data_IF_940528670570
#
_entry.id   IF_940528670570
#
_cell.length_a   1.000
_cell.length_b   1.000
_cell.length_c   1.000
_cell.angle_alpha   90.00
_cell.angle_beta   90.00
_cell.angle_gamma   90.00
#
_symmetry.space_group_name_H-M   'P 1'
#
loop_
_entity.id
_entity.type
_entity.pdbx_description
1 polymer ?
#
# COMPACT_ATOMS: atom_id res chain seq x y z
N UNK A 1 7.80 -33.74 -10.92
CA UNK A 1 6.37 -32.95 -10.64
C UNK A 1 5.58 -34.49 -9.92
N UNK A 2 5.09 -34.70 -8.45
CA UNK A 2 3.71 -35.40 -8.13
C UNK A 2 2.36 -34.66 -9.01
N UNK A 3 1.47 -35.44 -9.92
CA UNK A 3 0.51 -34.95 -10.07
C UNK A 3 -0.71 -35.00 -9.10
N UNK A 4 -0.43 -33.87 -8.19
CA UNK A 4 -1.80 -33.66 -7.43
C UNK A 4 -2.80 -33.92 -8.17
N UNK A 5 -3.59 -34.80 -7.84
CA UNK A 5 -4.84 -35.40 -8.34
C UNK A 5 -5.83 -34.33 -7.78
N UNK A 6 -6.98 -33.84 -8.54
CA UNK A 6 -7.82 -33.18 -8.83
C UNK A 6 -8.96 -33.29 -7.46
N UNK A 7 -8.72 -34.51 -6.96
CA UNK A 7 -9.73 -34.84 -5.57
C UNK A 7 -8.64 -33.89 -4.53
N UNK A 8 -7.84 -33.83 -4.50
CA UNK A 8 -6.63 -33.25 -3.32
C UNK A 8 -6.98 -31.56 -3.37
N UNK A 9 -6.87 -31.07 -4.85
CA UNK A 9 -6.81 -29.77 -4.93
C UNK A 9 -7.99 -29.23 -4.51
N UNK A 10 -9.46 -29.81 -4.53
CA UNK A 10 -10.59 -29.66 -4.11
C UNK A 10 -10.44 -29.70 -2.53
N UNK A 11 -10.01 -30.69 -2.13
CA UNK A 11 -9.62 -30.75 -0.46
C UNK A 11 -8.81 -29.25 -0.06
N UNK A 12 -8.08 -29.35 -0.86
CA UNK A 12 -7.06 -28.11 -0.11
C UNK A 12 -7.87 -26.63 -0.23
N UNK A 13 -8.91 -26.29 -1.30
CA UNK A 13 -9.49 -25.20 -1.46
C UNK A 13 -10.33 -24.94 -0.16
N UNK A 14 -11.54 -26.22 -0.17
CA UNK A 14 -11.93 -26.12 0.98
C UNK A 14 -10.89 -26.25 2.79
N UNK A 15 -9.82 -26.88 2.61
CA UNK A 15 -9.54 -26.37 3.68
C UNK A 15 -8.92 -24.82 3.52
N UNK A 16 -8.54 -24.48 2.66
CA UNK A 16 -8.17 -22.41 2.69
C UNK A 16 -9.60 -21.80 2.88
N UNK A 17 -10.98 -22.06 2.32
CA UNK A 17 -12.47 -22.01 2.79
C UNK A 17 -12.24 -21.71 4.04
N UNK A 18 -12.51 -23.18 4.90
CA UNK A 18 -12.65 -23.35 6.11
C UNK A 18 -11.77 -22.54 7.45
N UNK A 19 -10.66 -22.55 6.50
CA UNK A 19 -9.40 -21.31 7.63
C UNK A 19 -9.40 -20.14 7.47
N UNK A 20 -10.62 -18.96 7.09
CA UNK A 20 -11.18 -18.42 6.36
C UNK A 20 -11.21 -17.45 8.12
N UNK A 21 -10.66 -16.06 8.26
CA UNK A 21 -10.80 -15.50 9.47
C UNK A 21 -12.70 -15.32 10.12
N UNK A 22 -12.84 -15.00 10.95
CA UNK A 22 -14.24 -14.95 11.52
C UNK A 22 -14.57 -13.31 10.97
N UNK A 23 -15.95 -13.26 10.39
CA UNK A 23 -16.18 -12.01 9.66
C UNK A 23 -15.00 -11.70 8.47
N UNK A 24 -14.42 -12.78 7.60
CA UNK A 24 -13.36 -12.81 6.42
C UNK A 24 -12.11 -11.63 6.78
N UNK A 25 -12.49 -11.57 5.11
CA UNK A 25 -10.52 -10.18 4.89
C UNK A 25 -11.41 -8.55 4.39
N UNK A 26 -12.77 -9.23 3.99
CA UNK A 26 -13.33 -8.18 2.93
C UNK A 26 -15.32 -8.15 3.38
N UNK A 27 -15.65 -7.16 3.67
CA UNK A 27 -17.10 -6.94 4.08
C UNK A 27 -17.76 -7.79 2.82
N UNK A 28 -18.99 -8.27 3.03
CA UNK A 28 -19.76 -8.46 2.09
C UNK A 28 -19.19 -9.43 1.17
N UNK A 29 -18.17 -9.76 0.58
CA UNK A 29 -17.31 -10.24 -0.43
C UNK A 29 -17.33 -11.98 -0.19
N UNK A 30 -17.54 -12.64 -1.71
CA UNK A 30 -17.19 -13.77 -1.39
C UNK A 30 -15.99 -14.00 -2.03
N UNK A 31 -14.93 -15.16 -2.70
CA UNK A 31 -13.73 -15.31 -3.51
C UNK A 31 -13.93 -16.82 -3.92
N UNK A 32 -13.51 -17.08 -4.93
CA UNK A 32 -13.48 -18.55 -5.08
C UNK A 32 -11.95 -18.48 -5.09
N UNK A 33 -11.49 -20.01 -4.08
CA UNK A 33 -10.13 -20.15 -3.72
C UNK A 33 -9.56 -21.05 -4.86
N UNK A 34 -8.72 -21.22 -4.89
CA UNK A 34 -8.06 -22.24 -5.73
C UNK A 34 -6.93 -23.34 -4.90
N UNK A 35 -6.93 -24.21 -4.92
CA UNK A 35 -6.13 -25.58 -4.01
C UNK A 35 -4.61 -25.27 -3.95
N UNK A 36 -4.41 -24.41 -4.94
CA UNK A 36 -2.56 -24.42 -5.03
C UNK A 36 -2.45 -22.06 -5.18
N UNK A 37 -1.11 -22.30 -4.58
CA UNK A 37 -0.73 -21.39 -4.77
C UNK A 37 -0.88 -20.62 -6.36
N UNK A 38 -0.15 -19.44 -6.73
CA UNK A 38 -0.36 -19.52 -7.90
C UNK A 38 1.39 -19.45 -8.55
N UNK A 39 1.38 -20.44 -9.45
CA UNK A 39 3.04 -20.62 -9.77
C UNK A 39 3.61 -19.54 -10.57
N UNK A 40 4.75 -19.65 -10.35
CA UNK A 40 5.50 -17.91 -10.50
C UNK A 40 6.80 -18.78 -10.89
N UNK A 41 7.43 -18.75 -12.25
CA UNK A 41 8.54 -19.02 -12.91
C UNK A 41 9.70 -18.12 -12.02
N UNK A 42 10.99 -18.92 -11.84
CA UNK A 42 11.93 -18.39 -11.32
C UNK A 42 12.20 -17.22 -11.86
N UNK A 43 12.94 -17.04 -12.93
CA UNK A 43 12.70 -15.70 -13.85
C UNK A 43 12.32 -15.01 -13.41
N UNK A 44 10.48 -14.91 -13.18
CA UNK A 44 9.74 -14.07 -12.87
C UNK A 44 10.04 -13.65 -11.64
N UNK A 45 9.62 -14.75 -10.14
CA UNK A 45 10.61 -14.16 -9.41
C UNK A 45 11.67 -13.06 -9.04
N UNK A 46 12.45 -13.34 -9.59
CA UNK A 46 13.71 -12.55 -10.35
C UNK A 46 13.55 -11.01 -10.39
N UNK A 47 12.78 -11.14 -11.39
CA UNK A 47 12.08 -9.59 -12.10
C UNK A 47 11.54 -9.07 -11.26
N UNK A 48 10.36 -9.49 -10.71
CA UNK A 48 9.65 -9.11 -9.04
C UNK A 48 10.55 -8.79 -8.07
N UNK A 49 11.21 -9.18 -7.09
CA UNK A 49 12.59 -8.73 -6.49
C UNK A 49 13.02 -7.79 -7.12
N UNK A 50 13.50 -7.56 -8.19
CA UNK A 50 14.19 -6.43 -8.71
C UNK A 50 13.28 -5.06 -8.44
N UNK A 51 12.00 -5.76 -9.00
CA UNK A 51 10.95 -4.10 -8.84
C UNK A 51 10.51 -3.20 -7.54
N UNK A 52 10.45 -4.09 -6.66
CA UNK A 52 10.76 -3.37 -5.49
C UNK A 52 11.44 -1.97 -5.09
N UNK A 53 12.95 -2.10 -5.79
CA UNK A 53 14.14 -1.00 -5.12
C UNK A 53 13.87 -0.15 -6.68
N UNK A 54 13.42 -0.19 -7.91
CA UNK A 54 12.94 0.33 -9.29
C UNK A 54 11.41 1.07 -9.00
N UNK A 55 10.44 0.69 -8.44
CA UNK A 55 9.40 1.66 -8.09
C UNK A 55 10.02 2.62 -6.98
N UNK A 56 10.37 1.92 -6.29
CA UNK A 56 10.87 3.12 -4.92
C UNK A 56 11.47 4.92 -5.48
N UNK A 57 12.66 4.35 -6.51
CA UNK A 57 13.53 4.93 -7.35
C UNK A 57 12.41 6.09 -7.70
N UNK A 58 11.35 4.93 -8.57
CA UNK A 58 10.49 5.82 -9.09
C UNK A 58 9.56 7.04 -8.41
N UNK A 59 8.75 6.51 -7.11
CA UNK A 59 8.42 7.40 -6.67
C UNK A 59 9.25 8.74 -5.99
N UNK A 60 10.54 8.33 -5.82
CA UNK A 60 11.30 9.25 -5.55
C UNK A 60 12.01 10.53 -6.49
N UNK A 61 11.96 9.86 -7.54
CA UNK A 61 11.91 10.94 -8.66
C UNK A 61 10.15 11.35 -9.11
N UNK A 62 9.46 11.09 -9.09
CA UNK A 62 8.00 11.64 -9.30
C UNK A 62 7.80 13.16 -8.08
N UNK A 63 8.16 12.90 -6.88
CA UNK A 63 8.06 13.16 -5.36
C UNK A 63 9.33 14.61 -6.28
N UNK A 64 10.56 13.98 -6.67
CA UNK A 64 11.51 15.30 -7.19
C UNK A 64 10.81 16.23 -8.00
N UNK A 65 10.30 15.65 -8.53
CA UNK A 65 10.23 15.97 -10.52
C UNK A 65 8.36 16.92 -10.07
N UNK A 66 7.54 16.74 -8.93
CA UNK A 66 6.65 17.69 -8.84
C UNK A 66 7.09 18.87 -8.00
N UNK A 67 8.35 18.25 -6.92
CA UNK A 67 9.13 19.71 -6.09
C UNK A 67 9.60 20.71 -6.74
N UNK A 68 10.33 19.94 -8.03
CA UNK A 68 11.17 21.09 -8.92
C UNK A 68 10.00 21.51 -9.85
N UNK A 69 8.96 20.83 -10.32
CA UNK A 69 8.07 21.62 -11.51
C UNK A 69 7.53 22.78 -10.57
N UNK A 70 7.31 22.83 -9.28
CA UNK A 70 6.58 24.20 -8.44
C UNK A 70 7.49 24.94 -8.30
N UNK A 71 8.75 24.84 -7.94
CA UNK A 71 9.36 25.57 -7.48
C UNK A 71 10.61 26.11 -8.83
N UNK A 72 10.48 26.25 -10.60
CA UNK A 72 10.90 26.36 -10.99
C UNK A 72 11.79 25.98 -11.96
N UNK A 73 12.43 24.81 -11.16
CA UNK A 73 13.42 24.07 -11.34
C UNK A 73 13.08 22.93 -12.90
N UNK A 74 11.78 22.61 -12.90
CA UNK A 74 11.33 21.31 -14.28
C UNK A 74 10.00 22.85 -14.64
N UNK A 75 9.66 22.16 -16.00
CA UNK A 75 8.69 22.78 -16.62
C UNK A 75 7.23 23.20 -15.86
N UNK A 76 6.83 23.94 -15.24
CA UNK A 76 5.62 24.30 -14.61
C UNK A 76 4.63 23.66 -15.47
N UNK A 77 4.28 23.13 -16.29
CA UNK A 77 3.00 22.40 -16.48
C UNK A 77 3.01 20.97 -15.99
N UNK A 78 4.03 19.88 -15.52
CA UNK A 78 3.82 19.04 -14.65
C UNK A 78 3.23 19.57 -13.13
N UNK A 79 3.32 20.07 -12.57
CA UNK A 79 2.91 20.36 -11.34
C UNK A 79 1.59 21.00 -11.68
N UNK A 80 0.94 21.88 -12.50
CA UNK A 80 0.34 22.38 -12.86
C UNK A 80 -0.90 20.87 -12.98
N UNK A 81 -0.40 20.48 -13.85
CA UNK A 81 -1.07 19.08 -14.74
C UNK A 81 -1.50 17.93 -13.41
N UNK A 82 -1.23 17.76 -12.32
CA UNK A 82 -0.53 17.02 -11.03
C UNK A 82 -1.71 17.42 -10.23
N UNK A 83 -1.87 18.58 -9.93
CA UNK A 83 -2.34 19.83 -9.23
C UNK A 83 -3.83 20.25 -9.11
N UNK A 84 -3.82 19.65 -10.77
CA UNK A 84 -5.02 19.95 -11.21
C UNK A 84 -6.32 20.00 -10.31
N UNK A 85 -7.68 20.45 -9.77
CA UNK A 85 -8.90 20.18 -9.24
C UNK A 85 -8.26 20.03 -7.61
N UNK A 86 -7.30 20.08 -7.45
CA UNK A 86 -6.86 19.62 -5.98
C UNK A 86 -7.25 20.85 -4.28
N UNK A 87 -7.67 20.72 -3.73
CA UNK A 87 -7.90 21.65 -2.77
C UNK A 87 -6.29 22.34 -2.36
N UNK A 88 -6.25 23.56 -2.15
CA UNK A 88 -5.34 24.11 -1.58
C UNK A 88 -4.75 23.83 -0.44
N UNK A 89 -5.53 23.28 0.59
CA UNK A 89 -4.90 22.59 1.69
C UNK A 89 -4.38 21.46 1.56
N UNK A 90 -4.62 20.88 0.89
CA UNK A 90 -4.47 19.14 0.56
C UNK A 90 -2.79 19.42 -0.50
N UNK A 91 -2.69 20.45 -1.26
CA UNK A 91 -1.53 21.16 -2.46
C UNK A 91 -0.27 21.46 -0.69
N UNK A 92 -0.93 22.34 -0.11
CA UNK A 92 -0.20 22.87 1.00
C UNK A 92 0.71 21.93 1.79
N UNK A 93 0.37 20.69 2.41
CA UNK A 93 0.19 19.66 2.92
C UNK A 93 1.57 18.77 2.16
N UNK A 94 1.34 18.19 1.01
CA UNK A 94 2.51 18.28 -0.12
C UNK A 94 3.97 18.63 0.11
N UNK A 95 3.43 19.91 0.48
CA UNK A 95 4.69 21.43 0.28
C UNK A 95 5.56 21.13 1.44
N UNK A 96 4.62 21.08 2.36
CA UNK A 96 4.99 20.92 3.93
C UNK A 96 6.05 20.50 4.20
N UNK A 97 7.28 21.17 4.60
CA UNK A 97 8.90 20.63 4.99
C UNK A 97 9.04 19.20 5.45
N UNK A 98 8.17 18.67 6.69
CA UNK A 98 7.67 17.70 7.28
C UNK A 98 7.09 16.32 5.92
N UNK A 99 6.63 16.99 5.22
CA UNK A 99 6.03 15.97 3.97
C UNK A 99 6.68 15.94 2.84
N UNK A 100 7.04 16.91 2.44
CA UNK A 100 8.11 17.14 0.93
C UNK A 100 8.61 15.87 0.34
N UNK A 101 9.62 15.46 1.43
CA UNK A 101 10.47 14.21 1.27
C UNK A 101 10.06 12.85 1.43
N UNK A 102 9.11 12.88 2.48
CA UNK A 102 8.53 11.62 2.74
C UNK A 102 8.17 10.77 1.30
N UNK A 103 7.96 9.52 1.43
CA UNK A 103 7.22 8.44 0.69
C UNK A 103 6.26 7.69 1.30
N UNK A 104 5.33 7.13 0.74
CA UNK A 104 4.65 6.02 1.23
C UNK A 104 5.09 4.73 1.86
N UNK A 105 5.10 4.27 2.96
CA UNK A 105 6.20 2.82 3.18
C UNK A 105 5.98 1.51 2.65
N UNK A 106 4.57 1.49 1.96
CA UNK A 106 4.01 0.46 1.31
C UNK A 106 4.15 0.75 0.31
N UNK A 107 3.98 0.06 -1.06
CA UNK A 107 3.52 0.07 -2.21
C UNK A 107 3.10 -0.92 -3.12
N UNK A 108 2.08 -1.00 -3.87
CA UNK A 108 1.48 -1.92 -4.39
C UNK A 108 1.34 -1.53 -5.92
N UNK A 109 2.20 -2.13 -6.62
CA UNK A 109 1.91 -2.22 -7.92
C UNK A 109 0.87 -3.73 -8.60
N UNK A 110 0.15 -3.26 -9.47
CA UNK A 110 -0.45 -4.59 -9.80
C UNK A 110 0.23 -4.35 -11.32
N UNK A 111 0.08 -5.50 -11.79
CA UNK A 111 1.34 -6.19 -12.69
C UNK A 111 -0.14 -6.97 -13.76
N UNK A 112 0.44 -6.60 -15.20
CA UNK A 112 -0.32 -7.82 -15.51
C UNK A 112 0.77 -8.32 -16.61
N UNK A 113 0.71 -9.78 -16.19
CA UNK A 113 1.82 -10.80 -17.41
C UNK A 113 1.21 -10.95 -18.60
N UNK A 114 1.97 -10.64 -19.50
CA UNK A 114 1.66 -10.40 -21.14
C UNK A 114 3.18 -11.37 -21.60
N UNK A 115 2.57 -11.85 -23.24
CA UNK A 115 3.98 -12.92 -23.73
C UNK A 115 5.16 -12.06 -23.73
N UNK A 116 5.65 -10.70 -24.07
CA UNK A 116 6.51 -10.28 -23.85
C UNK A 116 7.15 -9.55 -22.45
N UNK A 117 6.55 -9.72 -21.18
CA UNK A 117 7.07 -9.73 -19.98
C UNK A 117 5.67 -8.97 -19.04
N UNK A 118 6.31 -8.41 -18.40
CA UNK A 118 5.17 -7.96 -17.15
C UNK A 118 5.36 -6.10 -17.34
N UNK A 119 4.20 -5.98 -17.21
CA UNK A 119 3.16 -4.57 -17.29
C UNK A 119 2.69 -3.72 -16.10
N UNK A 120 2.93 -2.97 -16.04
CA UNK A 120 1.98 -2.20 -14.30
C UNK A 120 1.27 -1.38 -15.18
N UNK A 121 0.07 -1.95 -14.41
CA UNK A 121 -0.92 -0.97 -14.60
C UNK A 121 -1.59 0.00 -13.76
N UNK A 122 -1.32 -0.46 -12.27
CA UNK A 122 -1.53 1.00 -11.47
C UNK A 122 -0.08 0.93 -10.33
N UNK A 123 0.06 2.03 -9.61
CA UNK A 123 0.57 1.87 -8.37
C UNK A 123 -0.17 2.46 -6.88
N UNK A 124 -0.48 1.66 -6.47
CA UNK A 124 -1.18 2.32 -5.14
C UNK A 124 -0.35 2.83 -3.82
N UNK A 125 -0.54 3.38 -3.31
CA UNK A 125 0.47 4.06 -2.51
C UNK A 125 -0.40 3.63 -1.09
N UNK A 126 -1.77 3.28 -0.67
CA UNK A 126 -2.45 3.30 0.41
C UNK A 126 -3.18 1.88 0.39
N UNK A 127 -2.62 0.63 -0.33
CA UNK A 127 -2.80 -0.81 -0.66
C UNK A 127 -3.89 -1.51 0.22
N UNK A 128 -4.71 -2.31 0.22
CA UNK A 128 -5.48 -3.15 0.84
C UNK A 128 -4.79 -4.38 0.27
N UNK A 129 -5.59 -5.50 0.53
CA UNK A 129 -4.83 -7.16 0.27
C UNK A 129 -3.62 -7.41 1.24
N UNK A 130 -2.94 -6.62 1.86
CA UNK A 130 -1.65 -6.89 2.86
C UNK A 130 -2.84 -8.16 3.61
N UNK A 131 -3.03 -8.25 3.90
CA UNK A 131 -3.80 -9.19 5.35
C UNK A 131 -4.43 -10.54 4.60
N UNK A 132 -5.22 -10.36 3.23
CA UNK A 132 -5.59 -11.27 2.19
C UNK A 132 -4.44 -12.18 2.00
N UNK A 133 -3.64 -11.20 1.26
CA UNK A 133 -1.96 -12.40 0.65
C UNK A 133 -1.21 -12.99 2.15
N UNK A 134 -1.43 -12.24 3.14
CA UNK A 134 -0.67 -13.28 4.60
C UNK A 134 -1.52 -14.28 4.95
N UNK A 135 -2.57 -14.28 4.73
CA UNK A 135 -3.01 -15.39 5.38
C UNK A 135 -3.70 -16.35 4.29
N UNK A 136 -3.74 -15.49 3.13
CA UNK A 136 -3.49 -17.26 1.69
C UNK A 136 -1.58 -17.89 2.03
N UNK A 137 -0.81 -16.78 2.18
CA UNK A 137 0.67 -17.33 2.42
C UNK A 137 0.60 -18.31 3.53
N UNK A 138 0.02 -17.95 4.39
CA UNK A 138 -0.57 -18.93 5.65
C UNK A 138 -0.86 -19.99 5.74
N UNK A 139 -1.96 -20.53 4.90
CA UNK A 139 -2.55 -21.54 4.28
C UNK A 139 -2.06 -22.29 3.32
N UNK A 140 -1.71 -21.58 2.34
CA UNK A 140 -0.60 -22.41 1.30
C UNK A 140 0.65 -22.79 1.61
N UNK A 141 1.30 -22.77 3.01
CA UNK A 141 2.78 -22.73 3.56
C UNK A 141 2.59 -23.86 3.64
N UNK A 142 1.26 -24.91 4.58
CA UNK A 142 1.03 -25.97 5.03
C UNK A 142 1.83 -27.04 3.70
N UNK A 143 1.38 -26.77 2.52
CA UNK A 143 1.89 -27.83 1.52
C UNK A 143 2.59 -27.00 0.55
N UNK A 144 3.47 -25.92 0.57
CA UNK A 144 4.18 -25.76 -0.04
C UNK A 144 5.15 -24.85 0.12
N UNK A 145 6.63 -25.22 0.33
CA UNK A 145 7.24 -24.82 0.96
C UNK A 145 8.55 -23.71 0.17
N UNK A 146 8.15 -23.51 -1.14
CA UNK A 146 8.24 -22.29 -1.70
C UNK A 146 7.78 -21.21 -2.56
N UNK A 147 6.67 -20.73 -1.11
CA UNK A 147 5.91 -19.54 -1.12
C UNK A 147 6.53 -18.09 -1.07
N UNK A 148 6.55 -17.69 -1.96
CA UNK A 148 7.26 -15.27 -2.09
C UNK A 148 6.85 -15.45 -0.70
N UNK A 149 7.74 -14.85 0.48
CA UNK A 149 7.42 -14.20 1.52
C UNK A 149 6.86 -14.87 2.42
N UNK A 150 7.08 -16.87 2.60
CA UNK A 150 6.76 -17.51 3.04
C UNK A 150 5.43 -17.30 3.80
N UNK A 151 5.15 -18.19 5.05
CA UNK A 151 3.92 -17.95 5.52
C UNK A 151 3.84 -16.66 6.38
N UNK A 152 4.62 -15.56 7.00
CA UNK A 152 4.80 -14.41 8.20
C UNK A 152 4.76 -12.93 7.10
N UNK A 153 5.95 -13.36 6.18
CA UNK A 153 6.35 -12.28 5.15
C UNK A 153 5.72 -11.24 5.02
N UNK A 154 4.37 -11.04 4.78
CA UNK A 154 3.83 -10.26 4.67
C UNK A 154 3.24 -9.46 5.50
N UNK A 155 2.76 -9.97 6.78
CA UNK A 155 2.94 -9.48 8.35
C UNK A 155 4.21 -8.92 8.86
N UNK A 156 5.23 -9.57 8.59
CA UNK A 156 6.73 -9.11 9.28
C UNK A 156 6.90 -7.84 8.40
N UNK A 157 6.83 -7.89 7.09
CA UNK A 157 6.94 -6.51 5.95
C UNK A 157 5.84 -5.34 6.46
N UNK A 158 4.91 -5.69 6.91
CA UNK A 158 3.62 -4.29 7.49
C UNK A 158 4.23 -4.20 8.96
N UNK A 159 4.32 -4.86 9.60
CA UNK A 159 4.77 -4.16 10.83
C UNK A 159 5.98 -3.57 11.09
N UNK A 160 7.14 -3.85 9.92
CA UNK A 160 8.46 -3.10 9.59
C UNK A 160 8.44 -1.58 9.43
N UNK A 161 7.09 -1.50 8.98
CA UNK A 161 6.93 0.27 8.46
C UNK A 161 6.90 1.27 9.75
N UNK A 162 6.57 0.67 10.58
CA UNK A 162 6.32 1.59 11.76
C UNK A 162 7.37 1.71 13.04
N UNK A 163 7.91 1.21 12.57
CA UNK A 163 9.56 1.42 13.29
C UNK A 163 9.59 1.15 14.46
N UNK A 164 9.72 1.55 15.41
CA UNK A 164 9.83 1.78 17.27
C UNK A 164 8.38 2.00 17.72
N UNK A 165 7.41 2.57 17.29
CA UNK A 165 6.70 2.92 17.97
C UNK A 165 5.43 1.98 18.28
N UNK A 166 5.44 1.95 20.02
CA UNK A 166 4.83 1.69 20.91
C UNK A 166 3.12 1.53 20.49
N UNK A 167 2.49 2.46 19.98
CA UNK A 167 0.78 2.41 19.71
C UNK A 167 1.07 2.49 17.99
N UNK A 168 -0.07 1.95 17.28
CA UNK A 168 0.04 1.93 15.92
C UNK A 168 -1.43 1.49 15.63
N UNK A 169 -1.73 2.98 15.17
CA UNK A 169 -3.39 3.34 14.63
C UNK A 169 -3.78 2.85 13.29
N UNK A 170 -4.08 1.32 12.80
CA UNK A 170 -4.65 1.68 11.50
C UNK A 170 -6.10 2.50 11.34
N UNK A 171 -6.29 3.56 10.61
CA UNK A 171 -7.18 4.75 10.73
C UNK A 171 -7.72 4.16 9.08
N UNK A 172 -9.08 3.37 9.41
CA UNK A 172 -10.14 3.19 7.75
C UNK A 172 -11.01 4.11 7.88
N UNK A 173 -11.48 4.65 6.75
CA UNK A 173 -13.01 5.42 6.48
C UNK A 173 -13.77 4.82 6.45
N UNK A 174 -15.07 5.85 6.03
CA UNK A 174 -16.19 4.86 5.59
C UNK A 174 -15.79 4.64 3.97
N UNK A 175 -15.65 4.86 3.43
CA UNK A 175 -14.98 4.67 2.53
C UNK A 175 -14.31 3.26 1.39
N UNK A 176 -13.22 3.16 2.69
CA UNK A 176 -12.67 2.22 2.90
C UNK A 176 -13.04 0.81 3.78
N UNK A 177 -14.80 1.03 4.46
CA UNK A 177 -15.01 0.52 5.25
C UNK A 177 -14.94 -0.83 5.03
N UNK A 178 -15.23 -1.81 3.52
CA UNK A 178 -14.85 -2.98 3.17
C UNK A 178 -13.56 -3.77 3.43
N UNK A 179 -12.45 -2.92 3.67
CA UNK A 179 -11.30 -3.55 4.40
C UNK A 179 -11.14 -3.46 5.45
N UNK A 180 -11.92 -2.98 6.50
CA UNK A 180 -12.21 -2.82 8.11
C UNK A 180 -11.63 -4.09 8.28
N UNK A 181 -12.33 -5.66 8.11
CA UNK A 181 -11.85 -6.84 8.75
C UNK A 181 -10.50 -7.14 8.45
N UNK A 182 -9.98 -6.61 7.18
CA UNK A 182 -8.59 -7.18 7.09
C UNK A 182 -7.61 -6.19 7.91
N UNK A 183 -8.07 -4.78 8.01
CA UNK A 183 -7.20 -4.46 9.14
C UNK A 183 -7.10 -5.14 10.19
N UNK A 184 -8.79 -5.06 11.08
CA UNK A 184 -9.20 -6.21 12.25
C UNK A 184 -7.82 -7.16 12.36
N UNK A 185 -8.22 -8.18 11.51
CA UNK A 185 -7.20 -9.71 11.21
C UNK A 185 -5.77 -9.19 11.48
N UNK A 186 -5.20 -8.29 10.80
CA UNK A 186 -3.84 -7.72 10.35
C UNK A 186 -3.58 -7.05 12.21
N UNK A 187 -4.35 -6.41 12.84
CA UNK A 187 -3.77 -5.96 13.94
C UNK A 187 -3.69 -7.13 14.67
N UNK A 188 -4.97 -8.20 15.10
CA UNK A 188 -5.32 -9.36 15.57
C UNK A 188 -3.67 -10.66 15.62
N UNK A 189 -2.90 -10.44 14.32
CA UNK A 189 -1.61 -11.51 14.39
C UNK A 189 -0.62 -10.67 14.95
N UNK A 190 -0.60 -9.48 15.15
CA UNK A 190 0.43 -8.75 15.24
C UNK A 190 0.39 -8.58 17.20
N UNK A 191 1.44 -8.57 17.39
CA UNK A 191 1.56 -8.68 19.16
C UNK A 191 3.04 -8.15 19.75
N UNK A 192 3.79 -7.16 18.84
CA UNK A 192 5.30 -6.89 19.78
C UNK A 192 4.39 -5.64 20.51
N UNK A 193 3.12 -4.72 19.88
CA UNK A 193 2.79 -3.50 20.67
C UNK A 193 1.54 -3.44 19.90
N UNK A 194 1.32 -2.24 20.88
CA UNK A 194 0.04 -2.15 20.91
C UNK A 194 -0.51 -1.58 19.38
N UNK A 195 -1.63 -2.71 18.80
CA UNK A 195 -2.37 -2.04 17.42
C UNK A 195 -3.77 -2.18 17.45
N UNK A 196 -4.35 -0.96 17.30
CA UNK A 196 -5.83 -0.41 16.97
C UNK A 196 -6.49 0.17 15.69
N UNK A 197 -6.90 -0.60 16.02
CA UNK A 197 -8.43 -0.24 14.32
C UNK A 197 -9.28 0.94 14.40
N UNK A 198 -9.06 2.11 13.99
CA UNK A 198 -9.92 3.28 14.19
C UNK A 198 -10.50 3.65 13.11
N UNK A 199 -11.76 4.38 13.09
CA UNK A 199 -12.61 5.19 12.71
C UNK A 199 -11.92 6.44 12.25
N UNK A 200 -12.53 7.13 11.12
CA UNK A 200 -12.24 8.40 10.39
C UNK A 200 -12.15 9.17 11.39
N UNK A 201 -12.73 9.05 12.50
CA UNK A 201 -13.33 10.49 13.75
C UNK A 201 -12.14 10.32 14.75
N UNK A 202 -11.29 9.36 14.75
CA UNK A 202 -10.45 8.75 15.69
C UNK A 202 -9.76 10.00 16.15
N UNK A 203 -9.68 10.83 17.57
CA UNK A 203 -8.56 12.31 17.66
C UNK A 203 -7.66 11.59 18.59
N UNK A 204 -7.56 10.32 19.85
CA UNK A 204 -6.97 10.23 20.69
C UNK A 204 -5.26 9.87 20.64
N UNK A 205 -4.38 10.51 19.56
CA UNK A 205 -3.64 10.02 19.58
C UNK A 205 -2.45 10.47 20.39
N UNK A 206 -1.36 10.57 20.81
CA UNK A 206 -0.42 10.68 21.69
C UNK A 206 0.76 10.62 20.94
N UNK A 207 1.93 11.25 21.91
CA UNK A 207 3.33 11.84 21.22
C UNK A 207 4.46 10.12 21.00
N UNK A 208 4.35 10.13 19.89
CA UNK A 208 5.23 8.71 19.67
C UNK A 208 4.39 7.54 18.66
N UNK A 209 3.17 7.59 18.63
CA UNK A 209 2.15 6.99 18.07
C UNK A 209 2.30 7.07 16.76
N UNK A 210 2.40 5.72 15.76
CA UNK A 210 2.82 5.50 14.28
C UNK A 210 1.05 5.57 13.90
N UNK A 211 0.64 6.16 12.56
CA UNK A 211 -0.37 5.89 11.82
C UNK A 211 -0.40 5.57 10.53
N UNK A 212 -1.00 4.35 10.36
CA UNK A 212 -1.03 3.97 9.26
C UNK A 212 -2.83 4.76 8.82
N UNK A 213 -3.00 5.39 7.50
CA UNK A 213 -3.74 5.92 7.01
C UNK A 213 -4.50 5.05 6.14
N UNK A 214 -5.32 4.71 6.39
CA UNK A 214 -6.40 3.53 5.16
C UNK A 214 -7.37 4.23 4.58
N UNK A 215 -6.93 5.54 4.38
CA UNK A 215 -8.39 6.38 3.14
C UNK A 215 -7.29 7.54 2.28
N UNK A 216 -7.97 7.39 1.05
CA UNK A 216 -7.81 8.17 -0.03
C UNK A 216 -7.56 9.38 0.24
N UNK A 217 -6.84 10.33 -0.49
CA UNK A 217 -6.79 11.84 -0.23
C UNK A 217 -8.13 12.62 -1.21
N UNK A 218 -7.87 12.18 -1.93
CA UNK A 218 -9.45 12.74 -2.61
C UNK A 218 -10.82 12.41 -1.69
N UNK A 219 -11.19 12.04 -0.66
CA UNK A 219 -11.59 11.92 0.45
C UNK A 219 -11.64 12.50 1.52
N UNK A 220 -10.45 13.28 1.40
CA UNK A 220 -10.06 13.88 3.01
C UNK A 220 -11.17 14.97 3.74
N UNK A 221 -12.27 15.33 2.67
CA UNK A 221 -12.28 16.33 3.36
C UNK A 221 -14.14 15.66 4.01
N UNK A 222 -14.11 14.38 4.01
CA UNK A 222 -14.85 14.01 4.62
C UNK A 222 -14.19 12.87 6.11
N UNK A 223 -12.66 13.08 6.05
CA UNK A 223 -12.23 12.49 7.12
C UNK A 223 -12.17 13.34 8.09
N UNK A 224 -13.36 13.34 9.23
CA UNK A 224 -13.25 14.46 10.67
C UNK A 224 -12.25 14.54 11.44
N UNK A 225 -11.40 13.78 11.39
CA UNK A 225 -10.11 13.23 12.39
C UNK A 225 -9.42 13.68 11.38
N UNK A 226 -8.81 13.67 9.84
CA UNK A 226 -7.77 14.12 9.34
C UNK A 226 -6.93 15.54 9.84
N UNK A 227 -7.63 16.80 9.57
CA UNK A 227 -7.21 17.78 10.12
C UNK A 227 -5.92 17.64 11.55
N UNK A 228 -6.47 17.26 12.73
CA UNK A 228 -5.80 16.95 13.87
C UNK A 228 -4.91 16.04 13.53
N UNK A 229 -4.92 14.65 13.13
CA UNK A 229 -4.03 13.52 12.85
C UNK A 229 -2.76 14.78 12.29
N UNK A 230 -3.36 15.20 10.89
CA UNK A 230 -2.18 16.08 9.76
C UNK A 230 -1.23 17.32 10.64
N UNK A 231 -2.07 17.54 11.32
CA UNK A 231 -1.71 18.76 12.39
C UNK A 231 -0.36 18.13 13.54
N UNK A 232 -0.77 17.45 13.77
CA UNK A 232 -0.13 16.25 14.61
C UNK A 232 1.28 15.41 14.14
N UNK A 233 1.39 15.43 13.02
CA UNK A 233 2.38 14.75 11.65
C UNK A 233 3.16 15.92 11.38
N UNK A 234 2.44 17.52 11.23
CA UNK A 234 3.47 18.22 11.16
C UNK A 234 4.66 18.70 11.82
N UNK A 235 3.38 18.58 13.33
CA UNK A 235 4.54 18.91 14.68
C UNK A 235 5.32 17.54 14.39
N UNK A 236 5.67 16.43 14.20
CA UNK A 236 6.33 15.19 14.33
C UNK A 236 6.34 14.59 15.65
N UNK A 237 4.96 14.63 16.43
CA UNK A 237 4.64 14.22 17.44
C UNK A 237 3.82 12.71 16.78
N UNK A 238 3.21 12.24 15.54
CA UNK A 238 2.58 11.38 15.36
C UNK A 238 3.18 10.59 14.01
N UNK A 239 3.79 9.92 14.05
CA UNK A 239 4.11 9.10 12.50
C UNK A 239 3.26 9.05 11.52
N UNK A 240 2.92 9.88 10.44
CA UNK A 240 2.05 9.07 9.48
C UNK A 240 2.22 8.98 8.32
N UNK A 241 1.73 7.57 7.76
CA UNK A 241 2.24 6.78 6.07
C UNK A 241 0.82 5.91 5.99
N UNK A 242 0.72 6.22 4.70
CA UNK A 242 1.56 7.07 3.45
C UNK A 242 0.96 8.49 4.03
N UNK A 243 1.75 9.13 3.75
CA UNK A 243 2.11 10.61 3.61
C UNK A 243 0.91 11.33 3.25
N UNK A 244 0.58 12.35 3.16
CA UNK A 244 -0.38 13.24 2.70
C UNK A 244 0.00 13.94 1.65
N UNK A 245 0.29 13.30 0.68
CA UNK A 245 0.54 13.68 -0.85
C UNK A 245 0.06 13.03 -2.09
N UNK A 246 -1.12 13.76 -2.85
CA UNK A 246 -1.60 13.56 -3.88
C UNK A 246 -1.14 13.01 -4.92
N UNK A 247 0.51 13.75 -5.26
CA UNK A 247 1.38 13.10 -6.18
C UNK A 247 1.47 11.71 -6.26
N UNK A 248 1.34 10.83 -5.34
CA UNK A 248 1.65 9.49 -4.89
C UNK A 248 0.10 8.56 -5.20
N UNK A 249 -0.58 9.46 -5.20
CA UNK A 249 -2.36 8.93 -5.14
C UNK A 249 -2.32 8.91 -7.06
N UNK A 250 -2.08 9.53 -7.90
CA UNK A 250 -2.01 10.05 -9.02
C UNK A 250 -1.54 8.93 -10.18
N UNK A 251 -2.51 8.51 -10.57
CA UNK A 251 -2.59 7.45 -12.11
C UNK A 251 -1.97 8.01 -13.30
N UNK A 252 -1.83 9.32 -13.59
CA UNK A 252 -0.76 10.31 -14.39
C UNK A 252 0.59 10.06 -14.24
N UNK A 253 1.25 9.77 -13.09
CA UNK A 253 2.52 9.42 -12.90
C UNK A 253 3.10 8.50 -13.83
N UNK A 254 2.62 7.23 -14.74
CA UNK A 254 2.65 6.37 -15.56
C UNK A 254 3.23 7.45 -16.87
N UNK A 255 2.16 8.49 -17.35
CA UNK A 255 2.41 9.12 -18.37
C UNK A 255 3.33 10.09 -18.51
N UNK A 256 3.70 10.51 -17.28
CA UNK A 256 4.50 11.43 -17.25
C UNK A 256 5.81 10.71 -17.59
N UNK A 257 6.46 9.58 -16.73
CA UNK A 257 6.91 8.75 -16.69
C UNK A 257 7.44 7.93 -18.95
N UNK A 258 6.54 8.00 -19.61
CA UNK A 258 6.70 7.66 -20.87
C UNK A 258 6.76 9.19 -21.33
N UNK A 259 6.61 10.18 -21.11
CA UNK A 259 6.86 11.64 -21.92
C UNK A 259 8.02 11.40 -22.79
N UNK A 260 7.98 11.93 -23.64
CA UNK A 260 9.73 12.01 -24.45
C UNK A 260 10.13 13.02 -23.94
N UNK A 261 9.70 14.44 -23.42
CA UNK A 261 10.11 15.67 -22.54
C UNK A 261 10.70 15.56 -21.34
N UNK A 262 10.61 14.45 -20.54
CA UNK A 262 11.04 14.09 -19.50
C UNK A 262 12.13 13.00 -19.37
N UNK A 263 12.57 12.60 -20.26
CA UNK A 263 13.42 11.26 -20.69
C UNK A 263 14.69 11.52 -19.85
N UNK A 264 15.23 12.79 -20.32
CA UNK A 264 16.66 13.06 -19.29
C UNK A 264 16.47 13.58 -17.84
N UNK A 265 15.57 13.89 -17.24
CA UNK A 265 15.00 13.55 -15.67
C UNK A 265 14.94 12.05 -15.30
N UNK A 266 14.49 11.13 -15.89
CA UNK A 266 14.09 9.88 -15.54
C UNK A 266 15.24 9.42 -15.81
N UNK A 267 16.47 9.17 -16.44
CA UNK A 267 17.98 9.22 -16.30
C UNK A 267 18.86 9.45 -15.20
N UNK A 268 18.70 10.49 -14.86
CA UNK A 268 19.37 10.74 -13.75
C UNK A 268 19.45 9.81 -12.94
#
# INVERSE_FOLDING_TARGET
MQTTNNSDLVTRARMVDAGRPPGGLFADHSWRLDGRAFPLPSRLVGELDGLGRVLLQFYRAAGLLHRQSSTGRQPEWIASLLDQGKPADLLAHQSHPTFRSELPRVIRPDLLLTEEGIAITELDSVPGGIGLTAWLNRMYSQWDNDLIGGASGMLEGFEGIFGDASNVHLVVSEESATYRPEMEWIASQLNTRTYAVRSQDFNGFSDGDAVYRFFELFDLANISGAEQLIELAKQGKVRLTPPPKPVFEEKLLFALLWNRNLKEFWRQ
#
